data_IF_579496728022
#
_entry.id   IF_579496728022
#
_cell.length_a   1.000
_cell.length_b   1.000
_cell.length_c   1.000
_cell.angle_alpha   90.00
_cell.angle_beta   90.00
_cell.angle_gamma   90.00
#
_symmetry.space_group_name_H-M   'P 1'
#
loop_
_entity.id
_entity.type
_entity.pdbx_description
1 polymer ?
2 polymer ?
3 polymer ?
4 branched ?
5 non-polymer ?
6 water ?
#
# COMPACT_ATOMS: atom_id res chain seq x y z
N UNK A 1 4.98 44.86 -12.47
CA UNK A 1 4.46 45.75 -11.41
C UNK A 1 4.99 45.45 -10.01
N UNK A 2 4.25 44.63 -9.26
CA UNK A 2 4.55 44.18 -7.90
C UNK A 2 3.44 43.23 -7.34
N UNK A 3 2.99 42.36 -8.25
CA UNK A 3 1.92 41.35 -8.12
C UNK A 3 1.35 40.89 -6.77
N UNK A 4 2.23 40.62 -5.82
CA UNK A 4 1.90 39.92 -4.54
C UNK A 4 0.77 38.86 -4.43
N UNK A 5 1.19 37.73 -3.88
CA UNK A 5 0.77 36.45 -4.39
C UNK A 5 -0.25 35.70 -3.54
N UNK A 6 -0.24 35.94 -2.24
CA UNK A 6 -1.19 35.32 -1.33
C UNK A 6 -2.60 35.65 -1.77
N UNK A 7 -2.80 36.91 -2.16
CA UNK A 7 -4.03 37.35 -2.83
C UNK A 7 -4.40 36.33 -3.92
N UNK A 8 -3.38 35.76 -4.56
CA UNK A 8 -3.56 34.85 -5.68
C UNK A 8 -3.38 33.37 -5.25
N UNK A 9 -2.45 33.14 -4.33
CA UNK A 9 -2.24 31.83 -3.71
C UNK A 9 -3.56 31.27 -3.21
N UNK A 10 -4.11 31.99 -2.23
CA UNK A 10 -5.37 31.67 -1.57
C UNK A 10 -6.47 31.35 -2.57
N UNK A 11 -6.60 32.17 -3.60
CA UNK A 11 -7.57 31.96 -4.67
C UNK A 11 -7.47 30.55 -5.26
N UNK A 12 -6.24 30.03 -5.24
CA UNK A 12 -5.89 28.77 -5.89
C UNK A 12 -6.32 27.59 -5.02
N UNK A 13 -5.76 27.53 -3.82
CA UNK A 13 -6.13 26.52 -2.83
C UNK A 13 -7.63 26.29 -2.86
N UNK A 14 -8.36 27.38 -3.03
CA UNK A 14 -9.80 27.36 -3.03
C UNK A 14 -10.31 26.70 -4.29
N UNK A 15 -9.91 27.19 -5.46
CA UNK A 15 -10.40 26.54 -6.68
C UNK A 15 -9.89 25.12 -6.88
N UNK A 16 -8.81 24.78 -6.17
CA UNK A 16 -8.17 23.46 -6.24
C UNK A 16 -9.03 22.48 -5.48
N UNK A 17 -9.42 22.88 -4.27
CA UNK A 17 -10.31 22.11 -3.44
C UNK A 17 -11.54 21.66 -4.23
N UNK A 18 -12.22 22.61 -4.86
CA UNK A 18 -13.44 22.30 -5.62
C UNK A 18 -13.13 21.35 -6.75
N UNK A 19 -12.02 21.60 -7.44
CA UNK A 19 -11.58 20.72 -8.52
C UNK A 19 -11.55 19.29 -8.00
N UNK A 20 -10.78 19.07 -6.94
CA UNK A 20 -10.64 17.76 -6.34
C UNK A 20 -11.99 17.16 -5.99
N UNK A 21 -12.84 17.94 -5.34
CA UNK A 21 -14.12 17.40 -4.90
C UNK A 21 -14.96 16.92 -6.07
N UNK A 22 -14.92 17.66 -7.17
CA UNK A 22 -15.63 17.30 -8.39
C UNK A 22 -15.22 15.92 -8.95
N UNK A 23 -13.90 15.69 -9.02
CA UNK A 23 -13.32 14.39 -9.39
C UNK A 23 -13.93 13.23 -8.60
N UNK A 24 -13.95 13.39 -7.27
CA UNK A 24 -14.36 12.32 -6.36
C UNK A 24 -15.84 12.36 -6.07
N UNK A 25 -16.57 13.06 -6.93
CA UNK A 25 -18.02 13.14 -6.87
C UNK A 25 -18.55 12.18 -7.92
N UNK A 26 -19.59 12.62 -8.65
CA UNK A 26 -20.26 11.86 -9.73
C UNK A 26 -19.47 10.67 -10.31
N UNK A 27 -20.10 9.50 -10.34
CA UNK A 27 -19.54 8.34 -11.04
C UNK A 27 -19.93 8.31 -12.55
N UNK A 28 -19.88 9.49 -13.20
CA UNK A 28 -20.21 9.71 -14.64
C UNK A 28 -20.13 8.45 -15.53
N UNK A 29 -21.26 8.08 -16.17
CA UNK A 29 -21.37 6.75 -16.81
C UNK A 29 -20.54 6.56 -18.10
N UNK A 30 -19.90 7.62 -18.57
CA UNK A 30 -18.85 7.54 -19.60
C UNK A 30 -17.70 6.61 -19.16
N UNK A 31 -17.38 6.70 -17.88
CA UNK A 31 -16.38 5.86 -17.25
C UNK A 31 -16.99 4.51 -16.93
N UNK A 32 -18.14 4.51 -16.27
CA UNK A 32 -18.85 3.26 -16.00
C UNK A 32 -18.73 2.26 -17.14
N UNK A 33 -18.73 2.75 -18.38
CA UNK A 33 -18.54 1.89 -19.55
C UNK A 33 -17.06 1.60 -19.79
N UNK A 34 -16.24 2.65 -19.91
CA UNK A 34 -14.81 2.48 -20.15
C UNK A 34 -14.22 1.49 -19.15
N UNK A 35 -14.58 1.68 -17.88
CA UNK A 35 -14.25 0.73 -16.83
C UNK A 35 -14.80 -0.64 -17.24
N UNK A 36 -16.12 -0.79 -17.20
CA UNK A 36 -16.77 -2.07 -17.47
C UNK A 36 -16.12 -2.80 -18.62
N UNK A 37 -15.81 -2.04 -19.66
CA UNK A 37 -15.12 -2.51 -20.83
C UNK A 37 -13.86 -3.24 -20.45
N UNK A 38 -12.94 -2.49 -19.86
CA UNK A 38 -11.58 -2.93 -19.52
C UNK A 38 -11.53 -4.20 -18.70
N UNK A 39 -12.52 -4.37 -17.83
CA UNK A 39 -12.59 -5.54 -16.99
C UNK A 39 -12.99 -6.78 -17.78
N UNK A 40 -13.34 -6.61 -19.05
CA UNK A 40 -13.56 -7.75 -19.92
C UNK A 40 -12.48 -7.77 -21.00
N UNK A 41 -12.14 -6.58 -21.50
CA UNK A 41 -11.08 -6.41 -22.49
C UNK A 41 -9.79 -7.08 -22.02
N UNK A 42 -9.21 -6.54 -20.95
CA UNK A 42 -7.96 -7.05 -20.40
C UNK A 42 -8.18 -7.79 -19.08
N UNK A 43 -7.65 -8.99 -18.98
CA UNK A 43 -7.85 -9.80 -17.78
C UNK A 43 -6.93 -9.44 -16.61
N UNK A 44 -5.79 -8.83 -16.90
CA UNK A 44 -4.92 -8.33 -15.82
C UNK A 44 -5.72 -7.42 -14.93
N UNK A 45 -6.36 -6.44 -15.58
CA UNK A 45 -7.24 -5.50 -14.94
C UNK A 45 -8.25 -6.28 -14.13
N UNK A 46 -8.93 -7.19 -14.80
CA UNK A 46 -9.88 -8.05 -14.13
C UNK A 46 -9.25 -8.61 -12.85
N UNK A 47 -8.02 -9.09 -12.98
CA UNK A 47 -7.23 -9.61 -11.86
C UNK A 47 -7.25 -8.69 -10.66
N UNK A 48 -6.82 -7.45 -10.87
CA UNK A 48 -6.73 -6.49 -9.77
C UNK A 48 -8.08 -6.07 -9.23
N UNK A 49 -9.06 -5.93 -10.10
CA UNK A 49 -10.42 -5.64 -9.65
C UNK A 49 -10.85 -6.69 -8.63
N UNK A 50 -10.62 -7.94 -8.98
CA UNK A 50 -10.94 -9.06 -8.13
C UNK A 50 -10.17 -8.98 -6.85
N UNK A 51 -8.89 -8.66 -6.94
CA UNK A 51 -8.02 -8.51 -5.76
C UNK A 51 -8.53 -7.41 -4.84
N UNK A 52 -9.01 -6.31 -5.43
CA UNK A 52 -9.50 -5.19 -4.63
C UNK A 52 -10.76 -5.63 -3.91
N UNK A 53 -11.66 -6.26 -4.65
CA UNK A 53 -12.88 -6.76 -4.07
C UNK A 53 -12.63 -7.64 -2.84
N UNK A 54 -11.50 -8.35 -2.79
CA UNK A 54 -11.15 -9.08 -1.58
C UNK A 54 -10.38 -8.21 -0.63
N UNK A 55 -9.12 -7.93 -0.95
CA UNK A 55 -8.19 -7.27 -0.04
C UNK A 55 -8.66 -5.95 0.57
N UNK A 56 -9.26 -5.07 -0.24
CA UNK A 56 -9.63 -3.73 0.19
C UNK A 56 -10.61 -3.64 1.34
N UNK A 57 -11.15 -4.77 1.78
CA UNK A 57 -12.16 -4.78 2.86
C UNK A 57 -12.09 -5.93 3.86
N UNK A 58 -11.74 -7.12 3.42
CA UNK A 58 -11.77 -8.28 4.32
C UNK A 58 -11.20 -7.97 5.68
N UNK A 59 -10.23 -7.07 5.75
CA UNK A 59 -9.52 -6.94 6.97
C UNK A 59 -10.15 -5.95 7.92
N UNK A 60 -11.25 -5.34 7.52
CA UNK A 60 -11.89 -4.33 8.34
C UNK A 60 -13.12 -5.03 8.85
N UNK A 61 -12.90 -5.88 9.85
CA UNK A 61 -13.93 -6.76 10.39
C UNK A 61 -13.67 -7.01 11.89
N UNK A 62 -14.49 -6.38 12.74
CA UNK A 62 -14.03 -6.11 14.09
C UNK A 62 -14.08 -7.33 14.99
N UNK A 63 -14.78 -8.37 14.56
CA UNK A 63 -14.74 -9.66 15.23
C UNK A 63 -13.31 -10.11 15.17
N UNK A 64 -12.75 -10.14 13.95
CA UNK A 64 -11.38 -10.63 13.75
C UNK A 64 -10.45 -9.85 14.65
N UNK A 65 -10.53 -8.52 14.58
CA UNK A 65 -9.61 -7.65 15.33
C UNK A 65 -9.55 -8.05 16.78
N UNK A 66 -10.71 -8.33 17.36
CA UNK A 66 -10.76 -8.70 18.75
C UNK A 66 -10.21 -10.11 19.01
N UNK A 67 -10.46 -11.05 18.10
CA UNK A 67 -9.91 -12.41 18.22
C UNK A 67 -8.41 -12.30 18.31
N UNK A 68 -7.82 -11.51 17.42
CA UNK A 68 -6.38 -11.37 17.39
C UNK A 68 -5.92 -10.64 18.63
N UNK A 69 -6.65 -9.61 19.03
CA UNK A 69 -6.24 -8.87 20.21
C UNK A 69 -6.25 -9.72 21.47
N UNK A 70 -7.22 -10.62 21.59
CA UNK A 70 -7.15 -11.70 22.58
C UNK A 70 -5.87 -12.45 22.41
N UNK A 71 -5.65 -12.96 21.20
CA UNK A 71 -4.66 -14.00 20.97
C UNK A 71 -3.21 -13.57 21.12
N UNK A 72 -2.86 -12.39 20.63
CA UNK A 72 -1.50 -11.88 20.83
C UNK A 72 -1.20 -11.58 22.28
N UNK A 73 0.07 -11.54 22.62
CA UNK A 73 0.46 -11.19 23.98
C UNK A 73 0.70 -9.68 24.10
N UNK A 74 -0.42 -8.95 24.17
CA UNK A 74 -0.42 -7.48 24.20
C UNK A 74 0.44 -6.92 25.28
N UNK A 75 0.61 -7.73 26.34
CA UNK A 75 1.45 -7.37 27.46
C UNK A 75 2.86 -7.21 27.00
N UNK A 76 3.44 -8.35 26.61
CA UNK A 76 4.79 -8.40 26.12
C UNK A 76 5.02 -7.36 25.04
N UNK A 77 4.09 -7.28 24.09
CA UNK A 77 4.23 -6.29 23.03
C UNK A 77 4.45 -4.89 23.59
N UNK A 78 3.51 -4.39 24.38
CA UNK A 78 3.57 -2.98 24.78
C UNK A 78 4.72 -2.72 25.71
N UNK A 79 4.90 -3.66 26.65
CA UNK A 79 6.05 -3.71 27.52
C UNK A 79 7.34 -3.31 26.79
N UNK A 80 7.58 -3.98 25.66
CA UNK A 80 8.77 -3.75 24.85
C UNK A 80 8.71 -2.40 24.18
N UNK A 81 7.56 -2.09 23.60
CA UNK A 81 7.45 -0.86 22.87
C UNK A 81 7.80 0.28 23.82
N UNK A 82 7.43 0.13 25.09
CA UNK A 82 7.67 1.18 26.09
C UNK A 82 9.13 1.27 26.49
N UNK A 83 9.79 0.12 26.50
CA UNK A 83 11.22 0.04 26.72
C UNK A 83 11.94 0.78 25.61
N UNK A 84 11.59 0.46 24.38
CA UNK A 84 12.32 1.00 23.23
C UNK A 84 11.94 2.46 22.96
N UNK A 85 10.84 2.91 23.56
CA UNK A 85 10.43 4.31 23.45
C UNK A 85 11.24 5.17 24.40
N UNK A 86 11.36 4.70 25.64
CA UNK A 86 12.15 5.37 26.68
C UNK A 86 13.58 5.65 26.25
N UNK A 87 14.16 4.72 25.49
CA UNK A 87 15.47 4.91 24.89
C UNK A 87 15.52 6.12 23.94
N UNK A 88 14.52 6.23 23.07
CA UNK A 88 14.42 7.34 22.13
C UNK A 88 14.37 8.74 22.79
N UNK A 89 14.96 9.70 22.10
CA UNK A 89 14.67 11.12 22.29
C UNK A 89 14.69 11.73 20.90
N UNK A 90 13.71 11.40 20.08
CA UNK A 90 13.71 11.80 18.66
C UNK A 90 13.12 13.20 18.46
N UNK A 91 11.78 13.31 18.48
CA UNK A 91 11.09 14.59 18.29
C UNK A 91 10.03 14.87 19.38
N UNK A 92 10.51 15.49 20.46
CA UNK A 92 9.73 16.20 21.53
C UNK A 92 8.37 15.63 22.05
N UNK A 93 7.34 15.68 21.20
CA UNK A 93 5.99 15.16 21.47
C UNK A 93 5.41 14.74 20.12
N UNK A 94 5.85 13.57 19.65
CA UNK A 94 5.62 13.15 18.27
C UNK A 94 5.08 11.70 18.10
N UNK A 95 4.43 11.45 16.97
CA UNK A 95 3.80 10.18 16.68
C UNK A 95 4.73 8.98 16.54
N UNK A 96 6.02 9.22 16.75
CA UNK A 96 7.00 8.17 16.59
C UNK A 96 6.66 6.92 17.37
N UNK A 97 5.87 7.05 18.42
CA UNK A 97 5.53 5.85 19.19
C UNK A 97 4.95 4.74 18.34
N UNK A 98 4.09 5.09 17.38
CA UNK A 98 3.43 4.03 16.65
C UNK A 98 4.38 3.26 15.71
N UNK A 99 5.47 3.92 15.33
CA UNK A 99 6.54 3.27 14.60
C UNK A 99 7.16 2.18 15.40
N UNK A 100 7.47 2.47 16.65
CA UNK A 100 8.04 1.44 17.53
C UNK A 100 7.12 0.28 17.62
N UNK A 101 5.83 0.58 17.71
CA UNK A 101 4.84 -0.46 17.82
C UNK A 101 4.96 -1.46 16.68
N UNK A 102 4.89 -0.93 15.46
CA UNK A 102 5.08 -1.71 14.26
C UNK A 102 6.33 -2.57 14.38
N UNK A 103 7.45 -1.90 14.63
CA UNK A 103 8.74 -2.57 14.72
C UNK A 103 8.70 -3.68 15.73
N UNK A 104 8.08 -3.44 16.86
CA UNK A 104 7.93 -4.49 17.80
C UNK A 104 6.97 -5.61 17.34
N UNK A 105 5.82 -5.26 16.81
CA UNK A 105 4.98 -6.31 16.24
C UNK A 105 5.79 -7.12 15.25
N UNK A 106 6.65 -6.40 14.54
CA UNK A 106 7.50 -7.00 13.53
C UNK A 106 8.41 -8.08 14.11
N UNK A 107 9.04 -7.78 15.24
CA UNK A 107 9.92 -8.75 15.86
C UNK A 107 9.11 -9.81 16.58
N UNK A 108 8.06 -9.40 17.26
CA UNK A 108 7.24 -10.36 18.01
C UNK A 108 6.79 -11.43 17.06
N UNK A 109 6.27 -11.01 15.92
CA UNK A 109 5.64 -11.96 15.02
C UNK A 109 6.65 -12.93 14.55
N UNK A 110 7.80 -12.40 14.14
CA UNK A 110 8.86 -13.21 13.56
C UNK A 110 9.59 -14.07 14.60
N UNK A 111 10.00 -13.47 15.72
CA UNK A 111 10.74 -14.22 16.69
C UNK A 111 9.86 -15.14 17.49
N UNK A 112 8.73 -14.66 17.98
CA UNK A 112 7.94 -15.48 18.90
C UNK A 112 6.73 -16.08 18.26
N UNK A 113 5.96 -15.32 17.54
CA UNK A 113 4.64 -15.80 17.21
C UNK A 113 4.59 -16.92 16.17
N UNK A 114 5.11 -16.63 14.98
CA UNK A 114 4.77 -17.37 13.78
C UNK A 114 6.00 -18.11 13.29
N UNK A 115 5.75 -19.20 12.60
CA UNK A 115 6.80 -20.08 12.13
C UNK A 115 6.88 -20.05 10.59
N UNK A 116 8.08 -20.17 10.06
CA UNK A 116 8.22 -20.34 8.61
C UNK A 116 8.19 -21.82 8.26
N UNK A 117 7.42 -22.17 7.22
CA UNK A 117 7.26 -23.57 6.89
C UNK A 117 7.73 -23.88 5.47
N UNK A 118 8.95 -24.41 5.37
CA UNK A 118 9.55 -24.75 4.10
C UNK A 118 8.95 -26.02 3.53
N UNK A 119 9.25 -27.14 4.19
CA UNK A 119 8.45 -28.32 4.10
C UNK A 119 7.99 -28.53 5.52
N UNK A 120 6.80 -29.12 5.73
CA UNK A 120 6.26 -29.26 7.07
C UNK A 120 7.09 -30.21 7.89
N UNK A 121 6.88 -30.23 9.19
CA UNK A 121 7.54 -31.20 10.03
C UNK A 121 6.69 -32.40 10.04
N UNK A 122 7.31 -33.53 10.35
CA UNK A 122 6.60 -34.78 10.26
C UNK A 122 5.83 -34.98 11.52
N UNK A 123 4.51 -34.97 11.41
CA UNK A 123 3.74 -34.98 12.62
C UNK A 123 3.84 -36.28 13.40
N UNK A 124 3.98 -37.41 12.72
CA UNK A 124 4.25 -38.62 13.48
C UNK A 124 5.62 -38.58 14.19
N UNK A 125 6.69 -38.29 13.44
CA UNK A 125 8.05 -38.27 14.00
C UNK A 125 8.17 -37.17 15.04
N UNK A 126 9.41 -36.84 15.42
CA UNK A 126 9.69 -35.69 16.28
C UNK A 126 9.15 -34.35 15.75
N UNK A 127 9.65 -33.26 16.32
CA UNK A 127 9.19 -31.95 15.90
C UNK A 127 10.12 -31.34 14.85
N UNK A 128 11.44 -31.32 15.06
CA UNK A 128 12.33 -30.59 14.13
C UNK A 128 12.85 -31.35 12.88
N UNK A 129 11.92 -32.06 12.26
CA UNK A 129 12.15 -33.01 11.20
C UNK A 129 11.58 -32.54 9.85
N UNK A 130 12.42 -32.09 8.92
CA UNK A 130 11.88 -31.65 7.62
C UNK A 130 12.84 -31.71 6.42
N UNK A 131 13.40 -32.89 6.15
CA UNK A 131 14.20 -33.15 4.93
C UNK A 131 14.05 -34.60 4.61
N UNK A 132 13.88 -35.38 5.67
CA UNK A 132 13.28 -36.67 5.58
C UNK A 132 11.78 -36.43 5.30
N UNK A 133 11.53 -35.39 4.52
CA UNK A 133 10.23 -35.12 3.94
C UNK A 133 10.46 -34.94 2.45
N UNK A 134 9.89 -35.80 1.62
CA UNK A 134 9.93 -35.55 0.18
C UNK A 134 8.57 -35.31 -0.47
N UNK A 135 8.47 -34.21 -1.23
CA UNK A 135 7.26 -33.71 -1.82
C UNK A 135 6.61 -34.66 -2.77
N UNK A 136 5.38 -35.03 -2.46
CA UNK A 136 4.57 -35.78 -3.39
C UNK A 136 3.73 -34.89 -4.32
N UNK A 137 3.94 -33.57 -4.27
CA UNK A 137 3.08 -32.64 -5.01
C UNK A 137 1.76 -32.31 -4.29
N UNK A 138 0.84 -31.66 -5.04
CA UNK A 138 -0.38 -31.06 -4.46
C UNK A 138 -1.67 -31.83 -4.67
N UNK A 139 -2.68 -31.55 -3.85
CA UNK A 139 -4.05 -32.01 -4.11
C UNK A 139 -5.13 -31.11 -3.45
N UNK A 140 -6.37 -31.24 -3.92
CA UNK A 140 -7.52 -30.52 -3.35
C UNK A 140 -7.68 -30.78 -1.87
N UNK A 141 -8.37 -29.90 -1.15
CA UNK A 141 -8.40 -29.89 0.31
C UNK A 141 -9.36 -30.93 0.83
N UNK A 142 -9.05 -31.49 1.99
CA UNK A 142 -9.77 -32.68 2.47
C UNK A 142 -11.23 -32.43 2.85
N UNK A 143 -11.80 -31.30 2.45
CA UNK A 143 -13.15 -30.98 2.87
C UNK A 143 -13.18 -30.44 4.29
N UNK A 144 -12.53 -31.13 5.21
CA UNK A 144 -12.39 -30.62 6.55
C UNK A 144 -11.56 -29.33 6.52
N UNK A 145 -10.50 -29.31 5.74
CA UNK A 145 -9.65 -28.13 5.65
C UNK A 145 -10.14 -27.24 4.53
N UNK A 146 -11.37 -27.46 4.07
CA UNK A 146 -12.06 -26.47 3.23
C UNK A 146 -12.99 -25.61 4.05
N UNK A 147 -13.16 -25.99 5.32
CA UNK A 147 -13.86 -25.18 6.31
C UNK A 147 -13.19 -23.82 6.36
N UNK A 148 -11.88 -23.81 6.14
CA UNK A 148 -11.10 -22.59 6.17
C UNK A 148 -10.80 -22.21 4.73
N UNK A 149 -9.87 -21.32 4.48
CA UNK A 149 -9.84 -20.83 3.12
C UNK A 149 -8.78 -21.39 2.22
N UNK A 150 -8.92 -22.70 2.03
CA UNK A 150 -7.87 -23.52 1.48
C UNK A 150 -8.29 -24.10 0.15
N UNK A 151 -7.51 -23.81 -0.89
CA UNK A 151 -7.82 -24.28 -2.23
C UNK A 151 -6.85 -25.33 -2.75
N UNK A 152 -5.90 -25.73 -1.90
CA UNK A 152 -4.80 -26.64 -2.30
C UNK A 152 -3.90 -27.04 -1.14
N UNK A 153 -3.57 -28.32 -1.07
CA UNK A 153 -2.71 -28.85 -0.01
C UNK A 153 -1.43 -29.45 -0.60
N UNK A 154 -0.27 -28.87 -0.26
CA UNK A 154 1.01 -29.46 -0.65
C UNK A 154 1.24 -30.62 0.28
N UNK A 155 1.60 -31.77 -0.28
CA UNK A 155 1.65 -32.98 0.55
C UNK A 155 3.04 -33.60 0.59
N UNK A 156 3.40 -34.14 1.74
CA UNK A 156 4.75 -34.62 1.96
C UNK A 156 4.80 -36.04 2.52
N UNK A 157 5.82 -36.79 2.09
CA UNK A 157 6.08 -38.13 2.58
C UNK A 157 7.31 -38.07 3.42
N UNK A 158 7.22 -38.66 4.60
CA UNK A 158 8.32 -38.71 5.52
C UNK A 158 9.12 -39.93 5.22
N UNK A 159 10.44 -39.76 5.17
CA UNK A 159 11.33 -40.84 4.79
C UNK A 159 11.86 -41.64 5.96
N UNK A 160 11.31 -41.42 7.14
CA UNK A 160 11.90 -41.99 8.33
C UNK A 160 10.89 -42.89 9.03
N UNK A 161 9.61 -42.65 8.77
CA UNK A 161 8.52 -43.41 9.35
C UNK A 161 7.56 -43.73 8.22
N UNK A 162 7.76 -43.04 7.10
CA UNK A 162 7.00 -43.27 5.88
C UNK A 162 5.55 -42.87 5.95
N UNK A 163 5.26 -41.86 6.76
CA UNK A 163 3.90 -41.31 6.89
C UNK A 163 3.69 -40.02 6.10
N UNK A 164 2.47 -39.84 5.61
CA UNK A 164 2.09 -38.58 4.95
C UNK A 164 1.89 -37.49 5.99
N UNK A 165 2.43 -36.31 5.73
CA UNK A 165 2.09 -35.13 6.50
C UNK A 165 1.55 -34.13 5.49
N UNK A 166 0.52 -33.37 5.84
CA UNK A 166 -0.01 -32.42 4.87
C UNK A 166 0.22 -31.00 5.26
N UNK A 167 0.25 -30.13 4.26
CA UNK A 167 0.48 -28.75 4.52
C UNK A 167 -0.52 -28.01 3.70
N UNK A 168 -1.64 -27.63 4.33
CA UNK A 168 -2.69 -27.08 3.52
C UNK A 168 -2.46 -25.58 3.43
N UNK A 169 -2.77 -25.01 2.30
CA UNK A 169 -2.58 -23.59 2.19
C UNK A 169 -3.86 -22.70 2.28
N UNK A 170 -4.03 -22.14 3.49
CA UNK A 170 -5.23 -21.49 3.96
C UNK A 170 -5.19 -20.00 3.76
N UNK A 171 -6.33 -19.39 3.45
CA UNK A 171 -6.42 -17.92 3.42
C UNK A 171 -7.18 -17.26 4.57
N UNK A 172 -7.88 -18.06 5.38
CA UNK A 172 -8.48 -17.59 6.62
C UNK A 172 -7.41 -17.24 7.65
N UNK A 173 -7.26 -15.95 7.94
CA UNK A 173 -6.20 -15.52 8.81
C UNK A 173 -6.38 -16.05 10.20
N UNK A 174 -7.61 -16.33 10.59
CA UNK A 174 -7.84 -16.82 11.94
C UNK A 174 -7.34 -18.24 12.05
N UNK A 175 -7.47 -18.97 10.95
CA UNK A 175 -7.02 -20.32 10.94
C UNK A 175 -5.51 -20.35 11.17
N UNK A 176 -4.83 -19.42 10.50
CA UNK A 176 -3.38 -19.22 10.61
C UNK A 176 -3.02 -18.93 12.01
N UNK A 177 -3.93 -18.21 12.67
CA UNK A 177 -3.81 -17.89 14.08
C UNK A 177 -3.68 -19.14 14.95
N UNK A 178 -4.02 -20.30 14.40
CA UNK A 178 -3.92 -21.54 15.15
C UNK A 178 -2.76 -22.40 14.62
N UNK A 179 -2.67 -22.55 13.30
CA UNK A 179 -1.58 -23.31 12.70
C UNK A 179 -0.24 -22.64 12.98
N UNK A 180 -0.20 -21.31 12.89
CA UNK A 180 0.95 -20.51 13.29
C UNK A 180 2.21 -20.70 12.46
N UNK A 181 2.02 -20.93 11.16
CA UNK A 181 3.12 -21.21 10.26
C UNK A 181 2.64 -21.08 8.83
N UNK A 182 3.56 -20.64 7.97
CA UNK A 182 3.32 -20.61 6.54
C UNK A 182 4.46 -19.97 5.79
N UNK A 183 4.15 -19.59 4.56
CA UNK A 183 5.09 -18.87 3.74
C UNK A 183 4.64 -17.43 3.60
N UNK A 184 5.25 -16.69 2.68
CA UNK A 184 4.99 -15.26 2.60
C UNK A 184 3.48 -15.00 2.52
N UNK A 185 2.78 -15.86 1.80
CA UNK A 185 1.33 -15.75 1.65
C UNK A 185 0.68 -15.61 2.99
N UNK A 186 0.80 -16.66 3.80
CA UNK A 186 0.21 -16.63 5.12
C UNK A 186 0.87 -15.59 5.97
N UNK A 187 2.19 -15.49 5.88
CA UNK A 187 2.89 -14.52 6.69
C UNK A 187 2.26 -13.15 6.53
N UNK A 188 2.08 -12.71 5.29
CA UNK A 188 1.59 -11.39 5.02
C UNK A 188 0.11 -11.26 5.39
N UNK A 189 -0.70 -12.21 4.96
CA UNK A 189 -2.12 -12.23 5.34
C UNK A 189 -2.35 -11.90 6.83
N UNK A 190 -1.96 -12.81 7.71
CA UNK A 190 -2.09 -12.57 9.14
C UNK A 190 -1.46 -11.26 9.60
N UNK A 191 -0.24 -10.97 9.16
CA UNK A 191 0.41 -9.77 9.69
C UNK A 191 -0.27 -8.50 9.25
N UNK A 192 -0.82 -8.50 8.04
CA UNK A 192 -1.65 -7.39 7.64
C UNK A 192 -2.75 -7.21 8.70
N UNK A 193 -3.50 -8.27 9.00
CA UNK A 193 -4.60 -8.15 9.95
C UNK A 193 -4.09 -7.78 11.35
N UNK A 194 -3.01 -8.39 11.81
CA UNK A 194 -2.44 -8.00 13.09
C UNK A 194 -2.35 -6.49 13.07
N UNK A 195 -1.71 -5.94 12.05
CA UNK A 195 -1.57 -4.49 12.01
C UNK A 195 -2.89 -3.74 12.07
N UNK A 196 -3.88 -4.18 11.29
CA UNK A 196 -5.15 -3.49 11.26
C UNK A 196 -5.87 -3.53 12.58
N UNK A 197 -5.63 -4.58 13.37
CA UNK A 197 -6.19 -4.72 14.71
C UNK A 197 -5.67 -3.70 15.68
N UNK A 198 -4.62 -2.99 15.28
CA UNK A 198 -4.21 -1.85 16.06
C UNK A 198 -4.73 -0.62 15.41
N UNK A 199 -5.57 -0.83 14.41
CA UNK A 199 -6.15 0.27 13.66
C UNK A 199 -5.04 1.15 13.10
N UNK A 200 -3.93 0.53 12.70
CA UNK A 200 -2.96 1.25 11.93
C UNK A 200 -3.48 1.37 10.50
N UNK A 201 -3.05 2.37 9.75
CA UNK A 201 -3.46 2.46 8.37
C UNK A 201 -2.60 1.54 7.51
N UNK A 202 -3.15 0.45 6.99
CA UNK A 202 -2.32 -0.57 6.36
C UNK A 202 -2.72 -0.85 4.93
N UNK A 203 -1.77 -1.24 4.09
CA UNK A 203 -2.05 -1.72 2.74
C UNK A 203 -1.46 -3.09 2.54
N UNK A 204 -2.04 -3.90 1.67
CA UNK A 204 -1.52 -5.21 1.33
C UNK A 204 -0.95 -5.08 -0.06
N UNK A 205 0.35 -5.31 -0.21
CA UNK A 205 0.97 -5.02 -1.49
C UNK A 205 1.36 -6.30 -2.20
N UNK A 206 0.81 -6.45 -3.41
CA UNK A 206 0.99 -7.63 -4.27
C UNK A 206 2.00 -7.38 -5.39
N UNK A 207 3.04 -8.21 -5.40
CA UNK A 207 4.04 -8.21 -6.45
C UNK A 207 3.78 -9.40 -7.34
N UNK A 208 3.65 -9.12 -8.62
CA UNK A 208 3.26 -10.12 -9.61
C UNK A 208 4.16 -11.32 -9.63
N UNK A 209 5.43 -11.13 -9.29
CA UNK A 209 6.36 -12.25 -9.30
C UNK A 209 6.37 -12.87 -7.92
N UNK A 210 5.25 -13.52 -7.57
CA UNK A 210 5.11 -14.37 -6.38
C UNK A 210 5.84 -13.85 -5.10
N UNK A 211 5.46 -12.64 -4.67
CA UNK A 211 5.79 -12.13 -3.34
C UNK A 211 4.87 -11.02 -2.89
N UNK A 212 4.60 -11.01 -1.58
CA UNK A 212 3.66 -10.05 -1.02
C UNK A 212 4.16 -9.49 0.30
N UNK A 213 3.73 -8.29 0.61
CA UNK A 213 4.11 -7.68 1.86
C UNK A 213 3.10 -6.60 2.17
N UNK A 214 3.42 -5.73 3.12
CA UNK A 214 2.51 -4.64 3.40
C UNK A 214 3.12 -3.27 3.65
N UNK A 215 2.23 -2.29 3.62
CA UNK A 215 2.60 -0.92 3.77
C UNK A 215 1.79 -0.38 4.91
N UNK A 216 2.40 0.50 5.69
CA UNK A 216 1.78 1.05 6.85
C UNK A 216 2.06 2.50 6.75
N UNK A 217 1.11 3.34 7.15
CA UNK A 217 1.34 4.75 7.15
C UNK A 217 1.89 5.26 8.46
N UNK A 218 3.19 5.51 8.51
CA UNK A 218 3.79 6.18 9.68
C UNK A 218 3.47 7.63 9.56
N UNK A 219 2.80 8.11 10.59
CA UNK A 219 2.39 9.49 10.72
C UNK A 219 3.58 10.39 11.03
N UNK A 220 4.46 9.87 11.90
CA UNK A 220 5.70 10.54 12.21
C UNK A 220 6.63 10.70 10.99
N UNK A 221 6.65 9.72 10.10
CA UNK A 221 7.44 9.85 8.87
C UNK A 221 6.64 10.49 7.76
N UNK A 222 5.36 10.69 8.04
CA UNK A 222 4.44 11.27 7.11
C UNK A 222 4.41 10.72 5.67
N UNK A 223 4.30 9.42 5.54
CA UNK A 223 4.30 8.73 4.25
C UNK A 223 4.10 7.23 4.49
N UNK A 224 3.70 6.50 3.46
CA UNK A 224 3.65 5.05 3.52
C UNK A 224 5.01 4.45 3.85
N UNK A 225 5.06 3.33 4.54
CA UNK A 225 6.32 2.71 4.87
C UNK A 225 6.22 1.26 4.52
N UNK A 226 7.32 0.73 4.02
CA UNK A 226 7.41 -0.67 3.62
C UNK A 226 7.62 -1.59 4.85
N UNK A 227 6.62 -2.43 5.11
CA UNK A 227 6.82 -3.45 6.13
C UNK A 227 6.65 -4.83 5.54
N UNK A 228 7.70 -5.63 5.67
CA UNK A 228 7.62 -7.05 5.34
C UNK A 228 7.79 -7.83 6.63
N UNK A 229 6.88 -8.75 6.90
CA UNK A 229 6.94 -9.49 8.14
C UNK A 229 7.90 -10.65 8.11
N UNK A 230 8.13 -11.23 6.92
CA UNK A 230 8.97 -12.41 6.70
C UNK A 230 10.40 -12.05 6.94
N UNK A 231 10.94 -11.30 5.99
CA UNK A 231 12.09 -10.51 6.27
C UNK A 231 11.52 -9.65 7.39
N UNK A 232 12.23 -9.52 8.51
CA UNK A 232 11.66 -8.78 9.63
C UNK A 232 11.98 -7.29 9.45
N UNK A 233 11.42 -6.69 8.40
CA UNK A 233 11.96 -5.43 7.91
C UNK A 233 11.03 -4.23 7.95
N UNK A 234 11.54 -3.12 8.48
CA UNK A 234 10.79 -1.88 8.53
C UNK A 234 11.44 -0.85 7.63
N UNK A 235 10.69 -0.40 6.63
CA UNK A 235 11.10 0.67 5.72
C UNK A 235 12.41 0.39 4.98
N UNK A 236 12.36 -0.51 4.01
CA UNK A 236 13.48 -0.75 3.13
C UNK A 236 13.03 -1.37 1.86
N UNK A 237 12.33 -0.62 1.02
CA UNK A 237 11.72 -1.11 -0.22
C UNK A 237 12.71 -1.68 -1.25
N UNK A 238 13.99 -1.37 -1.05
CA UNK A 238 15.04 -1.71 -1.99
C UNK A 238 15.42 -3.16 -1.77
N UNK A 239 15.33 -3.65 -0.54
CA UNK A 239 15.49 -5.08 -0.25
C UNK A 239 15.26 -5.97 -1.46
N UNK A 240 14.05 -5.97 -2.01
CA UNK A 240 13.74 -6.90 -3.09
C UNK A 240 14.61 -6.63 -4.31
N UNK A 241 14.48 -5.45 -4.90
CA UNK A 241 15.15 -5.22 -6.17
C UNK A 241 16.68 -5.16 -6.13
N UNK A 242 17.27 -4.64 -5.06
CA UNK A 242 18.72 -4.66 -4.99
C UNK A 242 19.26 -5.82 -4.17
N UNK A 243 18.91 -5.95 -2.89
CA UNK A 243 19.53 -7.00 -2.06
C UNK A 243 19.29 -8.43 -2.52
N UNK A 244 18.07 -8.71 -2.93
CA UNK A 244 17.73 -10.02 -3.44
C UNK A 244 18.06 -10.03 -4.91
N UNK A 245 18.23 -8.83 -5.47
CA UNK A 245 18.42 -8.68 -6.90
C UNK A 245 17.29 -9.34 -7.68
N UNK A 246 16.06 -9.04 -7.30
CA UNK A 246 14.93 -9.73 -7.90
C UNK A 246 14.33 -8.95 -9.06
N UNK A 247 14.07 -9.67 -10.14
CA UNK A 247 13.40 -9.10 -11.28
C UNK A 247 11.93 -8.94 -10.91
N UNK A 248 11.42 -7.73 -11.09
CA UNK A 248 10.01 -7.39 -10.77
C UNK A 248 9.31 -6.64 -11.92
N UNK A 249 8.00 -6.84 -12.08
CA UNK A 249 7.26 -6.21 -13.19
C UNK A 249 6.22 -5.17 -12.71
N UNK A 250 5.15 -5.64 -12.09
CA UNK A 250 4.19 -4.78 -11.44
C UNK A 250 4.19 -4.98 -9.90
N UNK A 251 4.17 -3.86 -9.18
CA UNK A 251 3.85 -3.85 -7.76
C UNK A 251 2.64 -2.99 -7.48
N UNK A 252 1.53 -3.60 -7.05
CA UNK A 252 0.39 -2.75 -6.68
C UNK A 252 -0.21 -3.04 -5.29
N UNK A 253 -0.62 -1.97 -4.61
CA UNK A 253 -1.13 -2.06 -3.25
C UNK A 253 -2.63 -1.75 -3.12
N UNK A 254 -3.26 -2.49 -2.22
CA UNK A 254 -4.68 -2.42 -1.95
C UNK A 254 -4.86 -2.10 -0.48
N UNK A 255 -5.68 -1.09 -0.21
CA UNK A 255 -5.99 -0.67 1.15
C UNK A 255 -7.42 -0.19 1.14
N UNK A 256 -8.04 -0.07 2.31
CA UNK A 256 -9.46 0.26 2.40
C UNK A 256 -9.78 1.61 1.82
N UNK A 257 -8.77 2.44 1.66
CA UNK A 257 -8.97 3.80 1.21
C UNK A 257 -8.57 4.00 -0.24
N UNK A 258 -7.99 2.97 -0.86
CA UNK A 258 -7.52 3.07 -2.25
C UNK A 258 -6.69 1.91 -2.75
N UNK A 259 -6.61 1.81 -4.08
CA UNK A 259 -5.76 0.87 -4.78
C UNK A 259 -4.82 1.73 -5.60
N UNK A 260 -3.53 1.62 -5.33
CA UNK A 260 -2.56 2.44 -6.05
C UNK A 260 -1.35 1.63 -6.54
N UNK A 261 -0.87 1.99 -7.74
CA UNK A 261 0.34 1.36 -8.30
C UNK A 261 1.63 1.83 -7.62
N UNK A 262 2.22 0.98 -6.81
CA UNK A 262 3.36 1.38 -6.00
C UNK A 262 4.66 0.84 -6.56
N UNK A 263 4.71 0.63 -7.87
CA UNK A 263 5.86 -0.01 -8.48
C UNK A 263 7.14 0.79 -8.28
N UNK A 264 7.08 2.08 -8.58
CA UNK A 264 8.27 2.89 -8.65
C UNK A 264 8.90 3.02 -7.29
N UNK A 265 8.20 2.50 -6.28
CA UNK A 265 8.74 2.47 -4.93
C UNK A 265 9.73 1.33 -4.77
N UNK A 266 9.49 0.28 -5.54
CA UNK A 266 10.12 -1.00 -5.32
C UNK A 266 11.01 -1.47 -6.46
N UNK A 267 10.52 -1.26 -7.67
CA UNK A 267 11.14 -1.75 -8.88
C UNK A 267 12.14 -0.70 -9.27
N UNK A 268 13.20 -0.57 -8.50
CA UNK A 268 14.17 0.47 -8.82
C UNK A 268 15.37 0.03 -9.71
N UNK A 269 15.43 -1.26 -10.02
CA UNK A 269 16.25 -1.85 -11.12
C UNK A 269 15.66 -3.24 -11.44
N UNK A 270 16.32 -4.06 -12.24
CA UNK A 270 15.75 -5.35 -12.62
C UNK A 270 14.30 -5.23 -13.05
N UNK A 271 14.04 -4.22 -13.87
CA UNK A 271 12.72 -3.88 -14.28
C UNK A 271 12.29 -4.74 -15.44
N UNK A 272 11.29 -5.57 -15.22
CA UNK A 272 10.72 -6.37 -16.30
C UNK A 272 9.87 -5.47 -17.17
N UNK A 273 9.35 -6.02 -18.28
CA UNK A 273 8.36 -5.33 -19.11
C UNK A 273 6.97 -5.28 -18.48
N UNK A 274 6.38 -4.09 -18.49
CA UNK A 274 4.97 -3.87 -18.20
C UNK A 274 4.21 -4.01 -19.50
N UNK A 275 3.12 -4.76 -19.51
CA UNK A 275 2.40 -4.99 -20.78
C UNK A 275 1.26 -5.98 -20.69
N UNK A 276 0.76 -6.23 -19.48
CA UNK A 276 -0.49 -6.93 -19.33
C UNK A 276 -1.60 -5.93 -19.55
N UNK A 277 -1.25 -4.65 -19.50
CA UNK A 277 -2.20 -3.58 -19.59
C UNK A 277 -1.53 -2.28 -20.00
N UNK A 278 -2.26 -1.56 -20.84
CA UNK A 278 -1.88 -0.25 -21.31
C UNK A 278 -1.73 0.67 -20.11
N UNK A 279 -0.74 1.55 -20.11
CA UNK A 279 -0.46 2.33 -18.91
C UNK A 279 -1.63 3.21 -18.47
N UNK A 280 -2.09 4.07 -19.38
CA UNK A 280 -3.26 4.93 -19.14
C UNK A 280 -4.44 4.18 -18.55
N UNK A 281 -4.63 2.93 -18.97
CA UNK A 281 -5.74 2.12 -18.47
C UNK A 281 -5.52 1.82 -17.01
N UNK A 282 -4.33 1.34 -16.68
CA UNK A 282 -4.01 0.92 -15.34
C UNK A 282 -4.19 2.06 -14.35
N UNK A 283 -3.73 3.25 -14.74
CA UNK A 283 -3.98 4.46 -13.98
C UNK A 283 -5.46 4.55 -13.73
N UNK A 284 -6.20 4.91 -14.78
CA UNK A 284 -7.65 4.98 -14.72
C UNK A 284 -8.26 3.92 -13.79
N UNK A 285 -7.97 2.66 -14.10
CA UNK A 285 -8.42 1.51 -13.32
C UNK A 285 -8.39 1.79 -11.83
N UNK A 286 -7.23 2.14 -11.31
CA UNK A 286 -7.10 2.44 -9.90
C UNK A 286 -7.92 3.60 -9.47
N UNK A 287 -7.65 4.74 -10.11
CA UNK A 287 -8.36 5.95 -9.79
C UNK A 287 -9.84 5.67 -9.68
N UNK A 288 -10.37 4.96 -10.67
CA UNK A 288 -11.75 4.57 -10.69
C UNK A 288 -12.19 3.74 -9.47
N UNK A 289 -11.39 2.74 -9.13
CA UNK A 289 -11.68 1.85 -8.01
C UNK A 289 -11.56 2.61 -6.69
N UNK A 290 -10.49 3.39 -6.59
CA UNK A 290 -10.28 4.24 -5.46
C UNK A 290 -11.51 5.11 -5.27
N UNK A 291 -12.01 5.69 -6.36
CA UNK A 291 -13.20 6.55 -6.28
C UNK A 291 -14.36 5.74 -5.74
N UNK A 292 -14.80 4.73 -6.49
CA UNK A 292 -15.82 3.81 -6.01
C UNK A 292 -15.61 3.50 -4.52
N UNK A 293 -14.37 3.32 -4.11
CA UNK A 293 -14.06 2.92 -2.75
C UNK A 293 -14.32 4.03 -1.74
N UNK A 294 -14.13 5.27 -2.16
CA UNK A 294 -14.20 6.43 -1.27
C UNK A 294 -15.55 7.13 -1.32
N UNK A 295 -16.45 6.53 -2.10
CA UNK A 295 -17.76 7.06 -2.47
C UNK A 295 -18.58 7.68 -1.33
N UNK A 296 -18.47 7.17 -0.12
CA UNK A 296 -19.38 7.57 0.95
C UNK A 296 -18.67 8.23 2.13
N UNK A 297 -17.92 9.28 1.86
CA UNK A 297 -17.14 9.95 2.90
C UNK A 297 -17.39 11.44 2.84
N UNK A 298 -17.33 12.11 3.99
CA UNK A 298 -17.58 13.55 4.01
C UNK A 298 -16.56 14.30 3.15
N UNK A 299 -16.94 15.52 2.78
CA UNK A 299 -16.15 16.33 1.85
C UNK A 299 -14.69 16.56 2.27
N UNK A 300 -14.44 16.77 3.56
CA UNK A 300 -13.08 17.08 3.96
C UNK A 300 -12.22 15.85 4.26
N UNK A 301 -12.85 14.69 4.46
CA UNK A 301 -12.10 13.45 4.53
C UNK A 301 -11.54 13.26 3.14
N UNK A 302 -12.46 13.32 2.16
CA UNK A 302 -12.13 13.14 0.74
C UNK A 302 -10.95 13.98 0.34
N UNK A 303 -11.00 15.27 0.62
CA UNK A 303 -9.90 16.12 0.25
C UNK A 303 -8.66 15.63 0.95
N UNK A 304 -8.64 15.71 2.28
CA UNK A 304 -7.51 15.27 3.07
C UNK A 304 -6.77 14.04 2.51
N UNK A 305 -7.49 13.00 2.07
CA UNK A 305 -6.88 11.82 1.43
C UNK A 305 -6.28 12.08 0.05
N UNK A 306 -7.07 12.71 -0.82
CA UNK A 306 -6.63 13.07 -2.16
C UNK A 306 -5.35 13.88 -2.12
N UNK A 307 -5.10 14.55 -1.00
CA UNK A 307 -3.83 15.20 -0.78
C UNK A 307 -2.74 14.20 -0.46
N UNK A 308 -2.89 13.44 0.63
CA UNK A 308 -1.99 12.31 0.92
C UNK A 308 -1.71 11.46 -0.34
N UNK A 309 -2.68 11.37 -1.24
CA UNK A 309 -2.47 10.73 -2.54
C UNK A 309 -1.38 11.43 -3.34
N UNK A 310 -1.62 12.70 -3.65
CA UNK A 310 -0.68 13.47 -4.44
C UNK A 310 0.65 13.63 -3.78
N UNK A 311 0.69 13.62 -2.46
CA UNK A 311 1.96 13.52 -1.77
C UNK A 311 2.75 12.32 -2.25
N UNK A 312 2.08 11.17 -2.29
CA UNK A 312 2.71 9.91 -2.68
C UNK A 312 3.14 9.97 -4.12
N UNK A 313 2.23 10.33 -5.01
CA UNK A 313 2.57 10.48 -6.40
C UNK A 313 3.86 11.25 -6.57
N UNK A 314 4.01 12.34 -5.86
CA UNK A 314 5.20 13.13 -6.03
C UNK A 314 6.39 12.41 -5.45
N UNK A 315 6.18 11.59 -4.45
CA UNK A 315 7.28 10.85 -3.87
C UNK A 315 7.67 9.69 -4.81
N UNK A 316 6.67 9.12 -5.46
CA UNK A 316 6.91 8.05 -6.44
C UNK A 316 7.62 8.56 -7.67
N UNK A 317 7.04 9.49 -8.42
CA UNK A 317 7.72 9.92 -9.64
C UNK A 317 9.03 10.64 -9.34
N UNK A 318 9.06 11.56 -8.41
CA UNK A 318 10.33 12.16 -8.05
C UNK A 318 11.24 11.11 -7.46
N UNK A 319 10.66 9.94 -7.16
CA UNK A 319 11.39 8.84 -6.55
C UNK A 319 12.58 9.26 -5.72
N UNK A 320 12.34 9.97 -4.62
CA UNK A 320 13.42 10.36 -3.69
C UNK A 320 14.23 9.13 -3.18
N UNK B 16 -3.86 29.57 -24.48
CA UNK B 16 -2.99 28.37 -24.75
C UNK B 16 -2.59 27.63 -23.48
N UNK B 17 -1.53 26.80 -23.60
CA UNK B 17 -1.03 25.91 -22.51
C UNK B 17 0.02 26.60 -21.61
N UNK B 18 0.13 26.12 -20.37
CA UNK B 18 1.04 26.70 -19.38
C UNK B 18 2.49 26.93 -19.88
N UNK B 19 3.21 25.82 -20.12
CA UNK B 19 4.65 25.88 -20.38
C UNK B 19 5.44 25.87 -19.08
N UNK B 20 5.16 24.88 -18.24
CA UNK B 20 5.88 24.80 -16.99
C UNK B 20 6.88 23.67 -16.97
N UNK B 21 8.03 23.96 -16.39
CA UNK B 21 9.06 22.97 -16.22
C UNK B 21 8.53 21.77 -15.45
N UNK B 22 8.85 20.58 -15.93
CA UNK B 22 8.47 19.34 -15.29
C UNK B 22 8.81 19.31 -13.80
N UNK B 23 9.84 20.05 -13.41
CA UNK B 23 10.26 20.06 -12.02
C UNK B 23 9.40 21.01 -11.23
N UNK B 24 8.96 22.11 -11.86
CA UNK B 24 8.17 23.12 -11.16
C UNK B 24 6.79 22.62 -11.02
N UNK B 25 6.13 22.47 -12.16
CA UNK B 25 4.83 21.87 -12.22
C UNK B 25 4.70 20.74 -11.24
N UNK B 26 5.81 20.09 -10.92
CA UNK B 26 5.77 19.02 -9.95
C UNK B 26 5.70 19.63 -8.58
N UNK B 27 6.77 20.30 -8.17
CA UNK B 27 6.82 20.92 -6.84
C UNK B 27 5.62 21.85 -6.60
N UNK B 28 5.14 22.50 -7.64
CA UNK B 28 3.91 23.25 -7.56
C UNK B 28 2.81 22.38 -6.99
N UNK B 29 2.50 21.29 -7.67
CA UNK B 29 1.44 20.39 -7.22
C UNK B 29 1.82 19.66 -5.97
N UNK B 30 3.10 19.68 -5.62
CA UNK B 30 3.49 19.09 -4.36
C UNK B 30 2.99 19.98 -3.26
N UNK B 31 3.43 21.24 -3.27
CA UNK B 31 3.18 22.18 -2.17
C UNK B 31 1.70 22.58 -2.02
N UNK B 32 1.02 22.76 -3.14
CA UNK B 32 -0.41 22.94 -3.11
C UNK B 32 -1.12 21.83 -2.33
N UNK B 33 -0.58 20.61 -2.39
CA UNK B 33 -1.24 19.48 -1.77
C UNK B 33 -0.62 19.11 -0.42
N UNK B 34 0.48 19.73 -0.07
CA UNK B 34 1.24 19.21 1.03
C UNK B 34 1.74 20.26 1.95
N UNK B 35 1.86 21.48 1.43
CA UNK B 35 2.39 22.59 2.23
C UNK B 35 1.84 23.98 1.82
N UNK B 36 0.48 24.15 1.86
CA UNK B 36 -0.13 25.35 1.27
C UNK B 36 0.48 26.66 1.75
N UNK B 37 1.06 26.64 2.95
CA UNK B 37 1.69 27.80 3.58
C UNK B 37 2.76 28.41 2.67
N UNK B 38 3.59 27.56 2.05
CA UNK B 38 4.68 28.04 1.20
C UNK B 38 4.29 28.31 -0.28
N UNK B 39 3.01 28.13 -0.62
CA UNK B 39 2.61 28.18 -2.01
C UNK B 39 2.74 29.56 -2.62
N UNK B 40 2.82 30.59 -1.79
CA UNK B 40 2.93 31.93 -2.34
C UNK B 40 4.37 32.18 -2.77
N UNK B 41 5.33 32.11 -1.83
CA UNK B 41 6.71 32.27 -2.24
C UNK B 41 7.13 31.37 -3.44
N UNK B 42 6.53 30.19 -3.57
CA UNK B 42 6.78 29.39 -4.76
C UNK B 42 6.18 30.18 -5.92
N UNK B 43 4.87 30.40 -5.89
CA UNK B 43 4.18 31.16 -6.93
C UNK B 43 4.95 32.40 -7.32
N UNK B 44 5.66 32.95 -6.34
CA UNK B 44 6.46 34.14 -6.51
C UNK B 44 7.61 33.86 -7.45
N UNK B 45 8.59 33.12 -6.93
CA UNK B 45 9.80 32.76 -7.66
C UNK B 45 9.52 32.16 -9.05
N UNK B 46 8.54 31.27 -9.11
CA UNK B 46 8.11 30.68 -10.37
C UNK B 46 7.81 31.80 -11.37
N UNK B 47 7.29 32.93 -10.90
CA UNK B 47 6.99 34.04 -11.80
C UNK B 47 8.24 34.87 -12.14
N UNK B 48 9.14 34.97 -11.17
CA UNK B 48 10.40 35.66 -11.35
C UNK B 48 11.33 34.88 -12.28
N UNK B 49 10.74 34.07 -13.16
CA UNK B 49 11.51 33.08 -13.89
C UNK B 49 10.86 32.72 -15.19
N UNK B 50 9.55 32.90 -15.28
CA UNK B 50 8.84 32.68 -16.54
C UNK B 50 8.19 33.97 -17.05
N UNK B 51 9.00 34.94 -17.52
CA UNK B 51 8.51 36.12 -18.23
C UNK B 51 7.14 35.98 -18.89
N UNK B 52 7.01 35.09 -19.86
CA UNK B 52 5.74 34.84 -20.58
C UNK B 52 4.53 34.64 -19.66
N UNK B 53 4.76 34.05 -18.48
CA UNK B 53 3.68 33.75 -17.52
C UNK B 53 3.37 34.95 -16.66
N UNK B 54 4.41 35.51 -16.06
CA UNK B 54 4.32 36.76 -15.32
C UNK B 54 3.31 37.72 -15.96
N UNK B 55 3.17 37.63 -17.28
CA UNK B 55 2.22 38.45 -18.04
C UNK B 55 0.79 38.16 -17.68
N UNK B 56 0.42 36.90 -17.80
CA UNK B 56 -0.91 36.41 -17.45
C UNK B 56 -1.25 36.73 -16.01
N UNK B 57 -0.25 36.67 -15.14
CA UNK B 57 -0.43 37.08 -13.76
C UNK B 57 -0.76 38.58 -13.71
N UNK B 58 0.19 39.43 -14.13
CA UNK B 58 0.02 40.90 -14.14
C UNK B 58 -1.36 41.31 -14.70
N UNK B 59 -1.66 40.83 -15.90
CA UNK B 59 -2.87 41.17 -16.67
C UNK B 59 -4.07 40.24 -16.42
N UNK B 60 -4.11 39.60 -15.26
CA UNK B 60 -5.24 38.73 -14.83
C UNK B 60 -4.85 37.43 -14.11
N UNK B 61 -4.79 37.46 -12.78
CA UNK B 61 -4.56 36.26 -11.99
C UNK B 61 -5.53 35.12 -12.31
N UNK B 62 -6.77 35.47 -12.64
CA UNK B 62 -7.82 34.49 -12.85
C UNK B 62 -7.48 33.51 -13.96
N UNK B 63 -7.34 34.02 -15.18
CA UNK B 63 -6.95 33.18 -16.31
C UNK B 63 -5.78 32.28 -15.86
N UNK B 64 -4.77 32.90 -15.26
CA UNK B 64 -3.55 32.22 -14.87
C UNK B 64 -3.84 30.98 -14.03
N UNK B 65 -4.54 31.16 -12.91
CA UNK B 65 -4.81 30.06 -12.00
C UNK B 65 -5.56 28.91 -12.68
N UNK B 66 -6.53 29.24 -13.55
CA UNK B 66 -7.29 28.23 -14.28
C UNK B 66 -6.33 27.38 -15.09
N UNK B 67 -5.42 28.05 -15.81
CA UNK B 67 -4.37 27.38 -16.56
C UNK B 67 -3.66 26.34 -15.66
N UNK B 68 -3.26 26.76 -14.46
CA UNK B 68 -2.55 25.90 -13.49
C UNK B 68 -3.27 24.60 -13.20
N UNK B 69 -4.57 24.70 -12.96
CA UNK B 69 -5.38 23.55 -12.61
C UNK B 69 -5.47 22.54 -13.74
N UNK B 70 -5.08 22.98 -14.94
CA UNK B 70 -4.97 22.09 -16.09
C UNK B 70 -3.92 21.00 -15.82
N UNK B 71 -2.81 21.41 -15.21
CA UNK B 71 -1.80 20.48 -14.70
C UNK B 71 -2.25 19.87 -13.38
N UNK B 72 -2.71 18.60 -13.45
CA UNK B 72 -2.98 17.71 -12.28
C UNK B 72 -3.55 16.31 -12.66
N UNK C 2 -2.51 -19.25 -2.88
CA UNK C 2 -1.71 -18.53 -1.81
C UNK C 2 -0.19 -18.51 -2.10
N UNK C 3 0.43 -17.32 -1.99
CA UNK C 3 1.82 -17.09 -2.46
C UNK C 3 2.92 -17.63 -1.53
N UNK C 4 4.04 -18.04 -2.12
CA UNK C 4 5.16 -18.58 -1.34
C UNK C 4 6.17 -17.50 -0.99
#
# INVERSE_FOLDING_TARGET
>A
NNIDFDSIAKMLLIKYKDFILSKFKKAAPVENIRFQNLVHTNQFAQGVLGQSQHLCTVYDNPSWHSIVLETLDLDLIYKNVDKEFAKDGHAEGENIYTDYLVKELLRYFKQDFFKWCNKPDCNHCGQNTSENMTPLGSQGPNGEESKFNCGTVEIYKCNRCGNITRFPRYNDPIKLLETRKGRCGEWCNLFTLILKSFGLDVRYVWNREDHVWCEYFSNFLNRWVHVDSCEQSFDQPYIYSINWNKKMSYCIAFGKDGVVDVSKRYILQNELPRDQIKEEDLKFLCQFITKRLRYSLNDDEIYQLACRDEQEQIELIRGKTQETKSESVSAASKS
>B
GTTGGATDAAQGGPPGSIGLTVEDLLSLRQVVSGNPEALAPLLENISARYPQLREHIMANPEVFVSMLLEAV
>C
XVADX
#
